data_IF_151210164164
#
_entry.id   IF_151210164164
#
_cell.length_a   1.000
_cell.length_b   1.000
_cell.length_c   1.000
_cell.angle_alpha   90.00
_cell.angle_beta   90.00
_cell.angle_gamma   90.00
#
_symmetry.space_group_name_H-M   'P 1'
#
loop_
_entity.id
_entity.type
_entity.pdbx_description
1 polymer ?
#
# COMPACT_ATOMS: atom_id res chain seq x y z
N UNK A 1 -4.45 -13.47 -11.05
CA UNK A 1 -3.07 -14.30 -10.84
C UNK A 1 -1.89 -13.30 -10.86
N UNK A 2 -1.69 -13.32 -12.53
CA UNK A 2 -0.33 -12.45 -12.90
C UNK A 2 0.02 -11.32 -11.55
N UNK A 3 -1.11 -10.72 -11.50
CA UNK A 3 -0.79 -8.97 -10.73
C UNK A 3 -0.66 -9.58 -9.52
N UNK A 4 -1.15 -10.79 -8.96
CA UNK A 4 -0.65 -11.22 -7.67
C UNK A 4 0.63 -11.23 -7.55
N UNK A 5 0.84 -11.91 -8.15
CA UNK A 5 2.91 -12.74 -7.79
C UNK A 5 3.89 -11.33 -8.41
N UNK A 6 3.03 -10.25 -9.08
CA UNK A 6 4.12 -9.23 -9.28
C UNK A 6 3.72 -8.48 -8.22
N UNK A 7 2.69 -7.92 -6.91
CA UNK A 7 2.52 -7.85 -5.71
C UNK A 7 3.22 -8.07 -4.69
N UNK A 8 3.18 -9.34 -4.81
CA UNK A 8 4.20 -9.94 -4.08
C UNK A 8 5.72 -10.13 -3.75
N UNK A 9 6.53 -10.21 -4.94
CA UNK A 9 7.42 -10.23 -5.64
C UNK A 9 8.58 -8.92 -5.61
N UNK A 10 7.34 -7.23 -5.85
CA UNK A 10 7.46 -6.25 -4.89
C UNK A 10 7.47 -6.07 -3.69
N UNK A 11 6.82 -6.60 -2.70
CA UNK A 11 6.78 -6.41 -1.16
C UNK A 11 5.71 -5.52 -0.76
N UNK A 12 4.78 -5.04 -1.81
CA UNK A 12 3.87 -4.68 -1.45
C UNK A 12 2.27 -5.10 -0.96
N UNK A 13 2.21 -4.73 0.48
CA UNK A 13 1.13 -4.95 1.28
C UNK A 13 0.12 -4.24 1.01
N UNK A 14 -0.76 -5.01 0.67
CA UNK A 14 -2.79 -5.01 0.50
C UNK A 14 -3.28 -4.56 1.55
N UNK A 15 -3.89 -3.22 1.93
CA UNK A 15 -4.98 -3.18 3.04
C UNK A 15 -6.78 -3.09 1.80
N UNK A 16 -7.42 -3.48 2.09
CA UNK A 16 -9.04 -3.19 1.61
C UNK A 16 -9.77 -2.64 2.63
N UNK A 17 -10.24 -1.21 2.65
CA UNK A 17 -11.08 -0.65 3.76
C UNK A 17 -12.33 -0.62 2.76
N UNK A 18 -13.56 -1.30 3.30
CA UNK A 18 -14.91 -1.29 2.64
C UNK A 18 -16.24 -1.42 3.74
N UNK A 19 -17.08 -0.34 3.10
CA UNK A 19 -17.83 -0.56 3.96
C UNK A 19 -18.97 -1.65 4.50
N UNK A 20 -18.70 -2.82 3.06
CA UNK A 20 -19.29 -4.28 3.54
C UNK A 20 -19.56 -4.53 4.86
N UNK A 21 -20.09 -5.73 4.71
CA UNK A 21 -20.89 -6.62 5.97
C UNK A 21 -19.53 -7.65 5.87
N UNK A 22 -18.82 -8.35 7.02
CA UNK A 22 -17.78 -9.43 6.85
C UNK A 22 -17.84 -9.96 5.66
N UNK A 23 -19.10 -11.00 5.80
CA UNK A 23 -19.23 -11.95 5.28
C UNK A 23 -19.39 -11.65 3.44
N UNK A 24 -19.72 -10.57 3.55
CA UNK A 24 -19.36 -9.76 1.86
C UNK A 24 -18.51 -9.66 1.19
N UNK A 25 -17.05 -9.26 2.60
CA UNK A 25 -16.05 -8.67 1.83
C UNK A 25 -15.25 -9.92 1.82
N UNK A 26 -15.17 -10.70 2.65
CA UNK A 26 -14.63 -11.83 2.51
C UNK A 26 -14.88 -12.98 1.32
N UNK A 27 -16.13 -12.67 1.08
CA UNK A 27 -16.77 -13.38 -0.64
C UNK A 27 -16.12 -12.42 -2.12
N UNK A 28 -15.95 -11.30 -1.98
CA UNK A 28 -15.32 -10.79 -2.49
C UNK A 28 -13.97 -11.21 -2.34
N UNK A 29 -13.14 -10.84 -1.75
CA UNK A 29 -11.94 -11.17 -1.23
C UNK A 29 -11.35 -12.56 -2.00
N UNK A 30 -12.21 -13.19 -1.91
CA UNK A 30 -12.17 -14.64 -2.45
C UNK A 30 -12.71 -14.78 -4.18
N UNK A 31 -13.14 -14.19 -4.59
CA UNK A 31 -13.91 -13.53 -6.19
C UNK A 31 -12.65 -12.92 -6.71
N UNK A 32 -12.01 -11.89 -5.90
CA UNK A 32 -10.95 -11.37 -6.55
C UNK A 32 -9.63 -12.20 -7.00
N UNK A 33 -9.64 -13.03 -5.85
CA UNK A 33 -8.17 -14.17 -5.55
C UNK A 33 -7.40 -12.70 -4.60
N UNK A 34 -8.11 -11.98 -3.85
CA UNK A 34 -7.28 -11.51 -2.76
C UNK A 34 -6.88 -12.42 -1.36
N UNK A 35 -7.63 -13.27 -1.35
CA UNK A 35 -7.77 -14.56 -0.78
C UNK A 35 -7.96 -15.85 -1.62
N UNK A 36 -6.83 -16.36 -1.31
CA UNK A 36 -6.87 -17.89 -1.54
C UNK A 36 -7.52 -19.03 -0.29
N UNK A 37 -7.81 -19.82 -1.15
CA UNK A 37 -8.51 -20.74 0.20
C UNK A 37 -7.61 -21.24 0.73
N UNK A 38 -6.09 -21.30 0.81
CA UNK A 38 -5.13 -22.01 1.10
C UNK A 38 -4.93 -20.77 2.23
N UNK A 39 -5.33 -19.84 2.36
CA UNK A 39 -5.01 -18.52 3.58
C UNK A 39 -5.41 -19.10 4.42
N UNK A 40 -5.09 -18.60 5.78
CA UNK A 40 -5.31 -18.58 7.12
C UNK A 40 -6.22 -17.19 6.86
N UNK A 41 -7.03 -17.16 7.62
CA UNK A 41 -7.51 -15.89 8.04
C UNK A 41 -7.93 -16.28 9.76
N UNK A 42 -7.41 -14.64 9.96
CA UNK A 42 -7.62 -14.25 11.57
C UNK A 42 -8.81 -13.43 11.41
N UNK A 43 -9.81 -13.43 11.90
CA UNK A 43 -10.71 -12.46 12.03
C UNK A 43 -11.18 -11.73 13.17
N UNK A 44 -11.35 -10.58 13.13
CA UNK A 44 -11.41 -9.71 14.35
C UNK A 44 -12.71 -8.82 14.66
N UNK A 45 -13.72 -9.32 15.52
CA UNK A 45 -15.26 -8.11 15.40
C UNK A 45 -15.19 -7.80 16.67
N UNK A 46 -16.16 -6.46 16.48
CA UNK A 46 -16.07 -5.96 17.92
C UNK A 46 -16.72 -6.68 18.72
N UNK A 47 -16.21 -6.46 20.12
CA UNK A 47 -16.55 -6.86 21.29
C UNK A 47 -16.69 -6.01 22.01
N UNK A 48 -17.01 -6.38 23.65
CA UNK A 48 -17.12 -4.88 24.67
C UNK A 48 -15.99 -4.99 25.52
N UNK A 49 -15.47 -3.82 25.87
CA UNK A 49 -13.81 -3.25 26.11
C UNK A 49 -14.44 -4.44 27.45
N UNK A 50 -12.87 -4.88 27.57
CA UNK A 50 -12.87 -5.49 28.72
C UNK A 50 -13.73 -6.97 29.33
N UNK A 51 -14.18 -7.06 28.50
CA UNK A 51 -14.44 -8.79 28.14
C UNK A 51 -13.13 -9.62 27.32
N UNK A 52 -13.91 -10.80 27.10
CA UNK A 52 -13.43 -11.73 27.06
C UNK A 52 -13.31 -11.82 25.14
N UNK A 53 -14.14 -11.13 24.55
CA UNK A 53 -14.27 -10.87 23.98
C UNK A 53 -13.82 -9.64 22.78
N UNK A 54 -13.09 -8.91 23.42
CA UNK A 54 -12.19 -7.77 22.94
C UNK A 54 -11.34 -7.67 21.93
N UNK A 55 -11.17 -6.61 21.11
CA UNK A 55 -10.21 -6.78 20.15
C UNK A 55 -8.98 -7.32 20.65
N UNK A 56 -9.04 -6.83 21.94
CA UNK A 56 -7.25 -6.86 22.03
C UNK A 56 -7.17 -8.64 22.20
N UNK A 57 -7.83 -9.16 23.08
CA UNK A 57 -8.11 -10.46 23.27
C UNK A 57 -8.34 -11.66 22.33
N UNK A 58 -9.19 -10.65 21.36
CA UNK A 58 -8.95 -11.74 20.20
C UNK A 58 -7.48 -11.68 19.13
N UNK A 59 -7.10 -11.05 19.29
CA UNK A 59 -5.79 -10.11 18.59
C UNK A 59 -4.66 -11.56 19.71
N UNK A 60 -5.28 -11.13 20.87
CA UNK A 60 -3.58 -12.13 21.44
C UNK A 60 -3.85 -13.62 21.74
N UNK A 61 -5.23 -14.34 21.50
CA UNK A 61 -6.00 -15.49 21.14
C UNK A 61 -5.59 -16.05 19.76
N UNK A 62 -5.48 -14.92 18.94
CA UNK A 62 -5.22 -15.33 17.36
C UNK A 62 -3.41 -15.58 16.78
N UNK A 63 -2.54 -14.45 18.11
CA UNK A 63 -0.98 -14.71 17.87
C UNK A 63 -1.06 -15.80 19.19
N UNK A 64 -0.72 -16.36 19.88
CA UNK A 64 -1.05 -17.57 20.39
C UNK A 64 -1.36 -18.80 20.19
N UNK A 65 -2.36 -18.94 19.04
CA UNK A 65 -3.15 -19.47 18.57
C UNK A 65 -2.04 -20.09 16.65
N UNK A 66 -1.74 -18.86 15.86
CA UNK A 66 -1.52 -18.63 14.77
C UNK A 66 0.02 -18.55 14.30
N UNK A 67 0.80 -17.68 15.52
CA UNK A 67 1.84 -17.49 15.65
C UNK A 67 2.87 -17.95 16.47
N UNK A 68 2.51 -18.59 17.60
CA UNK A 68 3.44 -19.48 18.23
C UNK A 68 3.68 -18.67 19.42
N UNK A 69 2.62 -17.09 19.82
CA UNK A 69 3.45 -16.52 21.11
C UNK A 69 3.97 -15.19 19.96
N UNK A 70 4.21 -13.76 21.23
CA UNK A 70 5.15 -12.55 20.73
C UNK A 70 6.40 -12.76 20.55
N UNK A 71 6.89 -13.64 20.89
CA UNK A 71 8.44 -14.05 20.62
C UNK A 71 8.64 -14.26 18.88
N UNK A 72 7.64 -15.48 18.73
CA UNK A 72 7.56 -15.65 17.30
C UNK A 72 7.31 -15.04 16.15
N UNK A 73 6.12 -14.27 16.85
CA UNK A 73 5.87 -13.05 15.87
C UNK A 73 6.59 -12.36 15.62
N UNK A 74 7.60 -11.76 16.31
CA UNK A 74 8.78 -10.52 16.28
C UNK A 74 10.06 -11.16 15.63
N UNK A 75 10.01 -12.63 15.43
CA UNK A 75 11.14 -13.31 14.86
C UNK A 75 10.56 -13.34 12.91
N UNK A 76 9.37 -13.53 12.89
CA UNK A 76 9.00 -13.44 11.34
C UNK A 76 8.55 -12.27 10.55
N UNK A 77 9.05 -11.05 11.61
CA UNK A 77 8.87 -9.72 10.85
C UNK A 77 10.40 -9.19 10.10
N UNK A 78 11.35 -10.20 10.73
CA UNK A 78 12.72 -10.00 10.35
C UNK A 78 12.79 -10.79 9.14
N UNK A 79 12.28 -12.10 8.57
CA UNK A 79 12.32 -12.86 7.48
C UNK A 79 11.39 -12.74 6.91
N UNK A 80 11.08 -12.30 5.23
CA UNK A 80 10.43 -12.51 4.70
C UNK A 80 9.99 -13.97 4.32
N UNK A 81 8.65 -14.49 3.93
CA UNK A 81 8.53 -15.83 4.06
C UNK A 81 9.14 -16.00 2.59
N UNK A 82 9.99 -17.48 2.71
CA UNK A 82 10.24 -17.97 1.00
C UNK A 82 9.63 -17.64 0.12
N UNK A 83 10.07 -17.05 -1.39
CA UNK A 83 8.67 -17.68 -2.29
C UNK A 83 8.86 -18.41 -2.70
N UNK A 84 8.50 -19.46 -2.48
CA UNK A 84 7.90 -20.86 -3.13
C UNK A 84 7.35 -20.80 -4.50
N UNK A 85 8.09 -21.37 -5.38
CA UNK A 85 7.36 -20.95 -6.87
C UNK A 85 6.53 -22.07 -6.74
N UNK A 86 4.70 -21.71 -6.89
CA UNK A 86 3.97 -22.35 -6.98
C UNK A 86 3.90 -22.69 -8.62
N UNK A 87 4.32 -24.09 -9.11
CA UNK A 87 3.67 -24.86 -10.07
C UNK A 87 2.24 -24.40 -10.45
N UNK A 88 1.92 -23.49 -11.24
CA UNK A 88 0.69 -23.81 -11.86
C UNK A 88 0.34 -24.63 -13.11
N UNK A 89 -0.48 -25.47 -12.00
CA UNK A 89 -1.22 -26.25 -12.95
C UNK A 89 -2.53 -26.02 -13.52
N UNK A 90 -2.49 -25.52 -14.72
CA UNK A 90 -3.79 -25.37 -15.24
C UNK A 90 -4.74 -26.61 -15.52
N UNK A 91 -5.57 -26.75 -14.76
CA UNK A 91 -6.59 -27.45 -15.00
C UNK A 91 -7.76 -27.24 -13.80
N UNK A 92 -8.59 -27.54 -14.68
CA UNK A 92 -10.21 -27.45 -13.97
C UNK A 92 -10.98 -26.37 -12.97
N UNK A 93 -11.83 -25.26 -13.84
CA UNK A 93 -12.74 -24.37 -13.06
C UNK A 93 -14.16 -25.36 -12.84
N UNK A 94 -14.41 -25.68 -11.33
CA UNK A 94 -15.41 -26.27 -11.43
C UNK A 94 -16.82 -25.01 -10.65
N UNK A 95 -18.30 -25.58 -11.45
CA UNK A 95 -18.77 -23.77 -11.51
C UNK A 95 -19.17 -23.84 -10.03
N UNK A 96 -19.47 -23.06 -9.47
CA UNK A 96 -19.69 -22.52 -8.27
C UNK A 96 -21.65 -22.44 -8.01
N UNK A 97 -22.08 -23.52 -7.31
CA UNK A 97 -22.93 -23.25 -6.80
C UNK A 97 -23.08 -22.48 -5.62
N UNK A 98 -24.00 -22.00 -5.41
CA UNK A 98 -24.63 -20.75 -4.68
C UNK A 98 -24.83 -21.96 -3.36
N UNK A 99 -24.48 -21.65 -2.48
CA UNK A 99 -25.67 -21.96 -0.84
C UNK A 99 -25.86 -20.74 -0.31
N UNK A 100 -27.15 -20.84 -0.17
CA UNK A 100 -28.01 -19.90 0.86
C UNK A 100 -27.88 -20.53 2.12
N UNK A 101 -27.42 -19.84 3.65
CA UNK A 101 -27.30 -19.71 5.03
C UNK A 101 -25.71 -21.17 5.30
N UNK A 102 -25.09 -20.09 5.48
CA UNK A 102 -23.77 -20.54 5.99
C UNK A 102 -23.34 -19.64 7.33
N UNK A 103 -23.54 -20.81 8.46
CA UNK A 103 -23.31 -20.51 9.72
C UNK A 103 -21.40 -19.97 9.93
N UNK A 104 -21.43 -19.63 10.82
CA UNK A 104 -19.91 -18.53 11.06
C UNK A 104 -18.68 -19.20 11.21
N UNK A 105 -18.80 -21.00 11.14
CA UNK A 105 -17.69 -21.93 11.22
C UNK A 105 -17.78 -22.75 9.88
N UNK A 106 -18.18 -22.49 8.67
CA UNK A 106 -18.11 -22.36 7.64
C UNK A 106 -17.50 -21.89 6.77
N UNK A 107 -17.40 -20.43 6.81
CA UNK A 107 -16.62 -19.51 6.05
C UNK A 107 -14.70 -19.39 6.10
N UNK A 108 -14.39 -20.14 7.92
CA UNK A 108 -13.17 -20.38 7.69
C UNK A 108 -12.40 -21.62 7.88
N UNK A 109 -13.54 -22.57 7.63
CA UNK A 109 -12.77 -24.10 7.54
C UNK A 109 -12.31 -24.70 8.72
N UNK A 110 -12.38 -25.99 8.76
CA UNK A 110 -11.66 -26.64 10.12
C UNK A 110 -10.25 -26.61 9.79
N UNK A 111 -9.53 -26.44 8.64
CA UNK A 111 -7.93 -26.11 8.51
C UNK A 111 -7.14 -25.25 8.47
N UNK A 112 -8.03 -24.50 9.07
CA UNK A 112 -7.21 -22.93 9.39
C UNK A 112 -6.58 -22.80 10.44
N UNK A 113 -5.69 -22.39 10.52
CA UNK A 113 -3.72 -22.71 11.02
C UNK A 113 -2.72 -23.16 10.63
N UNK A 114 -3.49 -24.41 9.83
CA UNK A 114 -2.36 -25.38 9.36
C UNK A 114 -2.07 -25.38 7.34
N UNK A 115 -2.70 -24.02 6.81
CA UNK A 115 -2.56 -23.74 5.59
C UNK A 115 -1.55 -23.24 4.97
N UNK A 116 -0.69 -23.61 3.80
CA UNK A 116 0.25 -23.17 3.78
C UNK A 116 0.57 -21.66 2.78
N UNK A 117 -1.01 -21.32 2.11
CA UNK A 117 -0.86 -20.33 1.69
C UNK A 117 -0.43 -18.58 2.48
N UNK A 118 0.10 -18.84 3.83
CA UNK A 118 0.20 -17.59 4.99
C UNK A 118 -1.37 -17.36 5.40
N UNK A 119 -0.94 -16.12 5.67
CA UNK A 119 -2.08 -15.54 7.27
C UNK A 119 -2.81 -14.20 6.27
N UNK A 120 -3.88 -14.05 6.29
CA UNK A 120 -4.99 -12.74 6.28
C UNK A 120 -5.91 -12.36 7.53
N UNK A 121 -5.77 -10.97 7.59
CA UNK A 121 -6.36 -10.54 8.66
C UNK A 121 -7.62 -9.65 8.20
N UNK A 122 -9.17 -10.07 8.63
CA UNK A 122 -9.69 -9.35 8.27
C UNK A 122 -10.45 -8.83 9.88
N UNK A 123 -10.41 -7.40 9.91
CA UNK A 123 -11.12 -6.57 11.02
C UNK A 123 -12.38 -5.95 10.75
N UNK A 124 -13.09 -5.99 11.61
CA UNK A 124 -14.37 -5.69 11.42
C UNK A 124 -14.38 -3.89 12.08
N UNK A 125 -14.84 -2.94 11.45
CA UNK A 125 -15.08 -1.42 11.73
C UNK A 125 -15.29 -0.95 13.57
N UNK A 126 -15.83 -1.94 13.97
CA UNK A 126 -16.29 -1.61 15.65
C UNK A 126 -14.79 -1.93 16.51
N UNK A 127 -14.16 -3.54 16.07
CA UNK A 127 -13.00 -4.16 16.32
C UNK A 127 -12.14 -2.53 16.25
N UNK A 128 -12.05 -2.48 14.91
CA UNK A 128 -10.77 -1.32 14.80
C UNK A 128 -11.04 0.27 15.03
N UNK A 129 -12.26 0.91 15.81
CA UNK A 129 -12.58 1.46 16.42
C UNK A 129 -11.79 1.75 18.44
N UNK A 130 -12.36 0.40 18.79
CA UNK A 130 -11.20 -0.10 20.05
C UNK A 130 -10.36 0.15 19.91
N UNK A 131 -8.99 -0.66 18.64
CA UNK A 131 -7.95 -1.19 19.04
C UNK A 131 -7.80 0.53 18.48
N UNK A 132 -7.67 1.17 18.08
CA UNK A 132 -7.29 2.99 17.70
C UNK A 132 -7.10 3.27 18.99
N UNK A 133 -8.03 3.35 19.83
CA UNK A 133 -8.16 4.06 21.32
C UNK A 133 -6.53 3.46 22.28
N UNK A 134 -6.29 2.54 22.14
CA UNK A 134 -5.34 1.95 23.04
C UNK A 134 -4.03 1.62 22.09
N UNK A 135 -3.20 2.32 22.82
CA UNK A 135 -1.66 1.85 22.04
C UNK A 135 -1.27 0.47 21.98
N UNK A 136 -1.07 -0.31 23.31
CA UNK A 136 -1.20 -1.72 22.88
C UNK A 136 -1.79 -2.51 22.03
N UNK A 137 -2.78 -2.07 21.85
CA UNK A 137 -4.01 -3.08 20.85
C UNK A 137 -3.38 -2.65 19.28
N UNK A 138 -2.79 -1.37 19.33
CA UNK A 138 -2.40 -0.89 18.20
C UNK A 138 -1.22 -1.18 17.47
N UNK A 139 -0.21 -1.66 18.73
CA UNK A 139 1.19 -2.03 18.54
C UNK A 139 1.18 -3.73 18.04
N UNK A 140 -0.14 -4.31 18.59
CA UNK A 140 0.05 -5.66 18.46
C UNK A 140 -1.17 -6.32 16.96
N UNK A 141 -1.98 -5.01 16.67
CA UNK A 141 -2.10 -5.37 15.31
C UNK A 141 -1.86 -4.91 14.66
N UNK A 142 -0.31 -3.40 13.93
CA UNK A 142 0.46 -3.75 13.23
C UNK A 142 1.26 -4.86 13.03
N UNK A 143 1.93 -5.35 14.31
CA UNK A 143 2.58 -6.77 13.96
C UNK A 143 1.95 -7.70 13.88
N UNK A 144 0.90 -8.02 13.61
CA UNK A 144 0.16 -9.38 13.14
C UNK A 144 -0.74 -8.74 12.19
N UNK A 145 -0.71 -7.51 11.50
CA UNK A 145 -0.90 -6.94 9.90
C UNK A 145 0.71 -7.03 9.14
N UNK A 146 1.70 -6.75 9.41
CA UNK A 146 3.27 -7.26 8.53
C UNK A 146 2.99 -8.22 8.58
N UNK A 147 3.15 -9.39 9.50
CA UNK A 147 2.92 -11.01 9.42
C UNK A 147 1.78 -11.36 8.01
N UNK A 148 0.56 -10.41 7.60
CA UNK A 148 -0.53 -11.18 7.38
C UNK A 148 0.01 -10.48 5.63
N UNK A 149 -0.42 -11.39 4.51
CA UNK A 149 -0.12 -11.01 3.40
C UNK A 149 -1.31 -9.78 2.93
N UNK A 150 -2.58 -10.01 3.35
CA UNK A 150 -3.70 -9.10 3.16
C UNK A 150 -4.22 -8.49 4.17
N UNK A 151 -4.56 -7.49 4.49
CA UNK A 151 -5.68 -7.18 5.43
C UNK A 151 -6.66 -6.40 4.92
N UNK A 152 -7.98 -7.24 5.51
CA UNK A 152 -9.44 -6.65 5.06
C UNK A 152 -9.98 -5.78 5.95
N UNK A 153 -10.35 -4.50 6.37
CA UNK A 153 -11.21 -4.04 6.84
C UNK A 153 -12.77 -3.72 6.51
N UNK A 154 -14.14 -4.62 7.09
CA UNK A 154 -14.90 -4.34 6.55
C UNK A 154 -16.00 -3.19 7.50
N UNK A 155 -17.04 -2.83 7.45
CA UNK A 155 -17.88 -2.01 8.05
C UNK A 155 -17.26 -0.81 8.59
N UNK A 156 -16.41 -0.17 7.52
CA UNK A 156 -15.53 0.71 8.03
C UNK A 156 -16.03 2.23 7.36
N UNK A 157 -16.58 2.83 8.43
CA UNK A 157 -16.94 4.46 8.12
C UNK A 157 -15.64 5.28 7.50
N UNK A 158 -15.80 6.60 6.40
CA UNK A 158 -14.85 7.18 5.58
C UNK A 158 -13.49 7.81 6.44
N UNK A 159 -13.96 8.07 7.59
CA UNK A 159 -13.10 8.89 8.36
C UNK A 159 -12.15 7.62 9.35
N UNK A 160 -12.88 6.20 9.78
CA UNK A 160 -11.93 5.15 9.69
C UNK A 160 -10.83 5.09 8.32
N UNK A 161 -10.98 4.89 7.88
CA UNK A 161 -10.47 4.93 6.00
C UNK A 161 -9.24 5.48 6.25
N UNK A 162 -9.61 7.12 6.42
CA UNK A 162 -8.24 7.83 6.43
C UNK A 162 -7.63 7.57 7.74
N UNK A 163 -8.11 7.56 9.07
CA UNK A 163 -7.54 7.37 9.98
C UNK A 163 -6.75 5.74 9.86
N UNK A 164 -6.91 5.16 9.40
CA UNK A 164 -6.16 3.76 8.64
C UNK A 164 -5.29 4.16 8.54
N UNK A 165 -4.85 4.85 7.09
CA UNK A 165 -4.37 5.19 6.21
C UNK A 165 -3.08 6.27 7.21
N UNK A 166 -3.35 7.30 7.65
CA UNK A 166 -2.83 7.50 8.69
C UNK A 166 -1.84 6.90 9.45
N UNK A 167 -2.50 6.21 10.13
CA UNK A 167 -2.15 5.37 11.10
C UNK A 167 -0.63 4.13 10.88
N UNK A 168 -1.26 3.74 9.54
CA UNK A 168 -0.38 2.81 8.88
C UNK A 168 1.23 3.71 8.28
N UNK A 169 1.05 4.93 7.69
CA UNK A 169 1.85 5.95 7.35
C UNK A 169 2.91 6.19 8.80
N UNK A 170 2.50 6.66 9.84
CA UNK A 170 2.93 7.04 10.82
C UNK A 170 3.49 6.02 11.46
N UNK A 171 3.18 5.08 12.20
CA UNK A 171 3.58 4.26 13.21
C UNK A 171 4.65 2.94 11.89
N UNK A 172 4.67 2.53 10.88
CA UNK A 172 5.44 1.81 9.73
C UNK A 172 6.38 2.77 9.14
N UNK A 173 6.18 4.02 9.02
CA UNK A 173 6.66 5.29 8.33
C UNK A 173 6.92 4.58 7.08
N UNK A 174 5.69 3.88 6.14
CA UNK A 174 5.74 3.39 5.03
C UNK A 174 5.05 4.35 3.75
N UNK A 175 5.82 4.31 2.84
CA UNK A 175 4.79 4.97 1.69
C UNK A 175 3.76 4.52 1.30
N UNK A 176 2.48 5.10 1.75
CA UNK A 176 1.11 4.94 1.51
C UNK A 176 0.16 5.29 0.02
N UNK A 177 -0.11 3.97 -0.88
CA UNK A 177 -1.25 4.79 -1.97
C UNK A 177 -2.41 4.25 -1.88
N UNK A 178 -3.69 5.44 -1.68
CA UNK A 178 -4.82 5.43 -1.38
C UNK A 178 -5.39 5.43 -2.78
N UNK A 179 -6.22 4.44 -2.80
CA UNK A 179 -7.17 4.02 -4.21
C UNK A 179 -8.72 4.13 -4.02
N UNK A 180 -9.41 4.87 -4.34
CA UNK A 180 -10.57 5.12 -4.76
C UNK A 180 -11.51 5.70 -5.80
N UNK A 181 -12.97 5.37 -5.40
CA UNK A 181 -13.54 5.71 -6.79
C UNK A 181 -14.98 6.57 -6.12
N UNK A 182 -14.85 6.69 -4.77
CA UNK A 182 -16.27 7.49 -4.40
C UNK A 182 -15.95 8.44 -3.94
N UNK A 183 -17.21 9.23 -3.79
CA UNK A 183 -16.73 10.38 -2.22
C UNK A 183 -16.53 10.40 -1.06
N UNK A 184 -16.94 8.93 -0.67
CA UNK A 184 -16.40 7.92 0.78
C UNK A 184 -14.71 7.44 0.93
N UNK A 185 -14.09 8.08 -0.36
CA UNK A 185 -12.79 7.81 -0.26
C UNK A 185 -11.86 8.85 -0.34
N UNK A 186 -12.50 10.14 -0.42
CA UNK A 186 -11.74 11.27 -0.66
C UNK A 186 -10.57 11.46 0.48
N UNK A 187 -11.15 11.61 2.09
CA UNK A 187 -10.63 11.76 3.42
C UNK A 187 -9.75 10.72 3.05
N UNK A 188 -9.59 9.40 2.49
CA UNK A 188 -8.55 7.90 2.64
C UNK A 188 -7.31 8.36 1.19
N UNK A 189 -8.06 9.19 0.29
CA UNK A 189 -7.29 9.65 -0.29
C UNK A 189 -6.24 10.76 -0.27
N UNK A 190 -6.88 11.64 0.55
CA UNK A 190 -5.77 12.80 1.00
C UNK A 190 -5.21 12.59 2.14
N UNK A 191 -5.13 11.47 2.76
CA UNK A 191 -4.59 11.00 4.20
C UNK A 191 -3.45 10.27 3.39
N UNK A 192 -3.54 9.67 2.37
CA UNK A 192 -2.20 8.79 1.46
C UNK A 192 -1.12 9.88 1.15
N UNK A 193 0.15 9.48 1.13
CA UNK A 193 1.09 10.10 0.39
C UNK A 193 0.96 9.97 -0.99
N UNK A 194 0.13 8.89 -1.78
CA UNK A 194 0.22 8.99 -3.18
C UNK A 194 -1.31 8.92 -2.96
N UNK A 195 -2.36 9.64 -4.30
CA UNK A 195 -3.68 9.40 -3.89
C UNK A 195 -4.06 9.01 -5.55
N UNK A 196 -4.81 7.97 -6.02
CA UNK A 196 -5.11 7.28 -7.14
C UNK A 196 -6.98 7.46 -7.28
N UNK A 197 -7.45 8.26 -7.65
CA UNK A 197 -8.82 8.11 -8.09
C UNK A 197 -9.01 7.49 -9.31
N UNK A 198 -10.29 6.68 -9.12
CA UNK A 198 -10.90 5.39 -10.23
C UNK A 198 -11.96 6.74 -10.81
N UNK A 199 -12.03 6.66 -12.33
CA UNK A 199 -13.19 7.35 -12.73
C UNK A 199 -14.43 6.57 -12.81
N UNK A 200 -15.41 6.80 -12.08
CA UNK A 200 -16.23 5.45 -12.02
C UNK A 200 -18.10 6.08 -11.73
N UNK A 201 -19.00 5.48 -11.97
CA UNK A 201 -20.14 6.11 -11.94
C UNK A 201 -20.49 7.07 -10.97
N UNK A 202 -19.63 6.69 -9.94
CA UNK A 202 -20.14 7.45 -8.70
C UNK A 202 -20.13 8.86 -8.21
N UNK A 203 -18.88 9.11 -9.21
CA UNK A 203 -18.76 10.86 -9.28
C UNK A 203 -17.86 10.98 -10.01
N UNK A 204 -16.93 12.20 -10.07
CA UNK A 204 -15.93 12.71 -10.16
C UNK A 204 -15.04 13.26 -8.86
N UNK A 205 -15.69 12.98 -7.96
CA UNK A 205 -15.05 13.50 -6.67
C UNK A 205 -13.58 12.85 -5.95
N UNK A 206 -13.48 12.03 -6.18
CA UNK A 206 -12.41 11.13 -5.79
C UNK A 206 -10.73 11.21 -6.51
N UNK A 207 -11.18 11.62 -7.66
CA UNK A 207 -10.94 12.11 -9.02
C UNK A 207 -10.43 13.49 -8.92
N UNK A 208 -11.27 14.22 -8.58
CA UNK A 208 -10.51 15.75 -8.28
C UNK A 208 -10.08 16.11 -7.48
N UNK A 209 -10.26 15.29 -6.34
CA UNK A 209 -9.07 15.30 -5.08
C UNK A 209 -7.88 14.26 -4.92
N UNK A 210 -7.38 13.46 -5.86
CA UNK A 210 -6.48 12.77 -5.92
C UNK A 210 -5.38 13.59 -7.06
N UNK A 211 -3.84 12.82 -6.69
CA UNK A 211 -3.11 12.70 -7.69
C UNK A 211 -2.30 12.62 -8.90
N UNK A 212 -3.73 11.29 -8.99
CA UNK A 212 -3.28 10.84 -10.42
C UNK A 212 -4.69 9.76 -10.69
N UNK A 213 -5.19 10.43 -11.83
CA UNK A 213 -6.37 9.66 -12.03
C UNK A 213 -6.92 8.62 -12.91
N UNK A 214 -7.29 7.69 -12.83
CA UNK A 214 -7.42 6.32 -13.83
C UNK A 214 -8.55 5.95 -14.35
N UNK A 215 -9.15 5.63 -15.52
CA UNK A 215 -10.00 5.42 -16.15
C UNK A 215 -10.83 4.25 -15.55
N UNK A 216 -9.91 2.66 -15.26
CA UNK A 216 -9.98 1.63 -14.90
C UNK A 216 -9.04 1.09 -13.67
N UNK A 217 -9.29 0.97 -12.76
CA UNK A 217 -7.93 0.10 -11.82
C UNK A 217 -7.05 -1.16 -12.96
N UNK A 218 -7.56 -1.71 -13.71
CA UNK A 218 -5.94 -2.42 -14.13
C UNK A 218 -5.45 -1.76 -14.81
N UNK A 219 -5.74 -0.59 -15.19
CA UNK A 219 -4.25 0.63 -15.48
C UNK A 219 -3.60 1.13 -14.54
N UNK A 220 -3.64 0.44 -12.77
CA UNK A 220 -3.09 0.94 -12.27
C UNK A 220 -1.14 0.51 -11.90
N UNK A 221 -1.52 -0.99 -12.25
CA UNK A 221 -0.23 -1.66 -13.27
C UNK A 221 0.28 -0.76 -14.14
N UNK A 222 0.22 -0.23 -15.16
CA UNK A 222 0.79 0.11 -16.14
C UNK A 222 1.51 1.95 -15.16
N UNK A 223 0.76 2.58 -14.42
CA UNK A 223 0.56 4.00 -14.10
C UNK A 223 1.93 3.53 -13.31
N UNK A 224 2.23 2.65 -12.26
CA UNK A 224 2.88 2.21 -11.36
C UNK A 224 4.40 1.69 -11.91
N UNK A 225 4.62 0.61 -12.96
CA UNK A 225 5.30 -0.03 -13.20
C UNK A 225 6.05 0.38 -14.78
N UNK A 226 5.27 1.48 -14.84
CA UNK A 226 5.67 2.04 -16.73
C UNK A 226 5.55 3.31 -16.35
N UNK A 227 4.54 4.42 -15.74
CA UNK A 227 4.82 5.29 -15.75
C UNK A 227 6.11 6.06 -14.65
N UNK A 228 5.64 5.50 -13.71
CA UNK A 228 6.25 5.70 -12.14
C UNK A 228 7.88 5.38 -12.42
N UNK A 229 8.00 4.32 -12.70
CA UNK A 229 9.53 4.07 -13.32
C UNK A 229 10.02 4.93 -13.99
N UNK A 230 9.52 5.63 -15.49
CA UNK A 230 10.16 6.56 -16.37
C UNK A 230 10.28 7.89 -15.59
N UNK A 231 9.32 8.11 -14.32
CA UNK A 231 9.03 9.41 -13.96
C UNK A 231 10.49 9.60 -13.02
N UNK A 232 10.57 8.58 -12.59
CA UNK A 232 11.81 7.93 -11.36
C UNK A 232 12.86 8.03 -12.37
N UNK A 233 13.04 7.79 -13.36
CA UNK A 233 14.84 7.56 -14.35
C UNK A 233 14.44 9.16 -14.56
N UNK A 234 13.63 9.85 -15.34
CA UNK A 234 14.12 11.37 -15.85
C UNK A 234 14.03 12.39 -14.85
N UNK A 235 13.34 11.77 -13.64
CA UNK A 235 13.61 12.52 -12.06
C UNK A 235 15.15 12.63 -11.85
N UNK A 236 15.64 11.24 -11.60
CA UNK A 236 17.15 10.95 -11.39
C UNK A 236 17.85 11.50 -11.94
N UNK A 237 17.78 11.71 -14.00
CA UNK A 237 18.52 12.49 -14.55
C UNK A 237 18.98 13.51 -14.40
N UNK A 238 17.54 13.99 -14.67
CA UNK A 238 17.12 15.55 -14.30
C UNK A 238 18.22 16.32 -12.91
N UNK A 239 18.25 15.71 -12.15
CA UNK A 239 18.60 15.92 -10.58
C UNK A 239 20.37 16.10 -11.08
N UNK A 240 21.01 14.68 -11.17
CA UNK A 240 22.12 14.90 -11.41
C UNK A 240 22.45 16.14 -12.81
N UNK A 241 22.09 16.01 -14.13
CA UNK A 241 22.86 17.07 -14.68
C UNK A 241 22.24 18.60 -13.66
N UNK A 242 21.55 18.51 -12.87
CA UNK A 242 21.39 19.86 -11.93
C UNK A 242 22.46 20.06 -11.68
N UNK A 243 23.15 19.05 -10.59
CA UNK A 243 24.11 19.10 -9.71
C UNK A 243 25.39 19.26 -10.90
N UNK A 244 25.71 18.24 -11.87
CA UNK A 244 26.52 19.05 -12.70
C UNK A 244 27.22 20.45 -13.15
N UNK A 245 25.75 20.70 -13.97
CA UNK A 245 25.76 21.52 -14.28
C UNK A 245 26.28 23.00 -13.07
N UNK A 246 25.89 22.65 -11.76
CA UNK A 246 26.50 23.83 -11.27
C UNK A 246 27.91 23.08 -10.59
N UNK A 247 28.24 22.05 -10.66
CA UNK A 247 29.83 21.91 -10.20
C UNK A 247 30.72 22.76 -11.49
N UNK A 248 30.52 22.28 -12.58
CA UNK A 248 30.63 23.10 -13.89
C UNK A 248 30.82 24.70 -13.83
N UNK A 249 29.30 25.18 -13.41
CA UNK A 249 29.86 26.58 -13.20
C UNK A 249 30.61 27.29 -12.14
N UNK A 250 30.86 26.28 -10.91
CA UNK A 250 31.49 26.75 -10.09
C UNK A 250 32.85 26.50 -10.39
N UNK A 251 33.21 25.62 -10.66
CA UNK A 251 34.34 24.95 -11.75
C UNK A 251 35.00 25.97 -12.34
N UNK A 252 34.07 26.89 -13.69
CA UNK A 252 34.75 27.64 -14.15
C UNK A 252 34.89 29.00 -13.56
N UNK A 253 33.78 29.09 -12.53
CA UNK A 253 34.06 30.67 -11.81
C UNK A 253 35.84 30.61 -11.04
N UNK A 254 35.84 29.11 -10.63
CA UNK A 254 37.51 28.71 -9.77
C UNK A 254 38.41 29.05 -10.67
N UNK A 255 38.55 28.49 -11.62
CA UNK A 255 39.65 28.50 -12.61
C UNK A 255 39.88 30.34 -13.05
N UNK A 256 38.68 30.86 -13.30
CA UNK A 256 38.55 32.06 -13.67
C UNK A 256 39.19 33.02 -12.64
N UNK A 257 38.86 33.10 -11.49
CA UNK A 257 39.61 33.73 -10.38
C UNK A 257 40.87 33.10 -10.36
N UNK A 258 41.35 32.08 -10.58
CA UNK A 258 42.79 32.15 -10.78
C UNK A 258 43.59 33.35 -11.39
N UNK A 259 43.08 32.55 -12.91
CA UNK A 259 43.34 33.42 -14.59
C UNK A 259 43.31 34.89 -14.00
N UNK A 260 42.33 35.67 -13.70
CA UNK A 260 42.34 36.95 -13.28
C UNK A 260 43.25 37.15 -12.04
N UNK A 261 43.69 36.99 -11.44
CA UNK A 261 44.39 37.01 -10.07
C UNK A 261 43.89 38.00 -9.07
N UNK A 262 42.30 36.84 -8.98
CA UNK A 262 41.89 37.51 -7.88
C UNK A 262 40.97 38.94 -8.08
N UNK A 263 40.98 39.53 -9.29
CA UNK A 263 40.29 41.11 -9.61
C UNK A 263 39.01 40.47 -9.13
N UNK A 264 38.15 41.86 -9.12
CA UNK A 264 36.58 41.46 -8.79
C UNK A 264 36.24 41.97 -10.13
N UNK A 265 36.78 41.38 -11.27
CA UNK A 265 36.02 42.13 -12.53
C UNK A 265 34.98 40.45 -12.79
N UNK A 266 34.20 41.41 -13.66
CA UNK A 266 32.97 40.16 -13.81
C UNK A 266 33.31 38.95 -14.85
N UNK A 267 33.19 38.30 -14.29
CA UNK A 267 33.71 36.76 -14.99
C UNK A 267 32.73 35.85 -15.89
N UNK A 268 31.34 37.04 -15.55
CA UNK A 268 30.31 35.80 -17.01
C UNK A 268 29.67 36.99 -17.01
N UNK A 269 30.11 37.62 -18.92
CA UNK A 269 28.91 38.42 -19.49
C UNK A 269 27.99 37.15 -20.39
N UNK A 270 26.97 38.03 -20.28
CA UNK A 270 25.99 37.86 -21.22
C UNK A 270 26.20 36.73 -22.43
N UNK A 271 26.79 36.84 -22.95
CA UNK A 271 27.56 35.77 -23.79
C UNK A 271 27.56 34.35 -23.19
N UNK A 272 27.67 33.79 -21.71
CA UNK A 272 27.90 32.71 -21.56
C UNK A 272 26.40 32.36 -21.73
N UNK A 273 25.83 32.95 -20.87
CA UNK A 273 24.49 32.59 -21.27
C UNK A 273 23.89 32.07 -22.48
N UNK A 274 24.05 32.66 -23.76
CA UNK A 274 24.43 32.66 -24.84
C UNK A 274 24.79 31.06 -25.57
N UNK A 275 25.65 30.71 -24.80
CA UNK A 275 26.64 29.26 -25.04
C UNK A 275 25.90 28.07 -24.61
N UNK A 276 25.13 28.11 -23.27
CA UNK A 276 24.45 27.81 -22.27
C UNK A 276 22.90 27.21 -23.18
N UNK A 277 22.46 27.75 -23.83
CA UNK A 277 21.58 27.74 -24.54
C UNK A 277 21.48 27.42 -25.87
N UNK A 278 20.89 26.49 -26.25
CA UNK A 278 21.10 25.98 -27.81
C UNK A 278 19.93 26.90 -28.56
N UNK A 279 20.65 27.71 -29.43
CA UNK A 279 19.78 28.21 -30.22
C UNK A 279 18.71 27.30 -30.60
N UNK A 280 17.51 27.56 -30.75
CA UNK A 280 16.41 26.79 -31.12
C UNK A 280 16.43 26.97 -32.43
N UNK A 281 17.00 26.18 -33.57
CA UNK A 281 16.61 26.64 -35.27
C UNK A 281 15.24 26.81 -35.31
N UNK A 282 15.13 28.00 -35.51
CA UNK A 282 13.19 28.49 -36.21
C UNK A 282 13.16 27.64 -37.40
N UNK A 283 12.84 26.69 -37.80
CA UNK A 283 12.38 25.92 -38.89
C UNK A 283 10.90 26.29 -39.34
#
# INVERSE_FOLDING_TARGET
QRQMCIRDSAGIKIWVATGDKLETAIAIGYSTLLLSRDMNLVIVRGGEYGSNNSAYAQLEAAVARFFGGHDALSQMRRKPPPLEEVQVDDQQSPAASRPSNVSHTSLVGEDNGQRPGGFALVIEGSALHSIMEEEFSQELMLRVASCCRVVVCCRVSPLQKALMVRFVRNKLKAITLAIGDGANDVSMIQAAQVGVGVAGEEGLQAVNSSDYAIGQFRFLKRLLLVHGHWSYYRNSKMINLFFYKQVVHTGTLFWFQIYAAWSTSQGMDLSLIHISEPTRRRG
#
